data_IF_254578404763
#
_entry.id   IF_254578404763
#
_cell.length_a   1.000
_cell.length_b   1.000
_cell.length_c   1.000
_cell.angle_alpha   90.00
_cell.angle_beta   90.00
_cell.angle_gamma   90.00
#
_symmetry.space_group_name_H-M   'P 1'
#
loop_
_entity.id
_entity.type
_entity.pdbx_description
1 polymer ?
#
# COMPACT_ATOMS: atom_id res chain seq x y z
N UNK A 1 16.62 -24.17 -30.22
CA UNK A 1 17.09 -23.20 -28.40
C UNK A 1 15.81 -23.99 -27.53
N UNK A 2 16.43 -23.98 -26.19
CA UNK A 2 15.63 -24.86 -25.45
C UNK A 2 14.88 -23.52 -24.53
N UNK A 3 13.74 -23.28 -25.34
CA UNK A 3 13.36 -21.88 -24.64
C UNK A 3 12.17 -22.36 -23.47
N UNK A 4 12.65 -21.78 -22.53
CA UNK A 4 11.13 -21.99 -21.10
C UNK A 4 9.93 -21.48 -21.64
N UNK A 5 8.95 -21.37 -21.06
CA UNK A 5 7.87 -21.04 -21.06
C UNK A 5 8.05 -19.23 -21.04
N UNK A 6 8.46 -19.28 -19.54
CA UNK A 6 9.04 -17.26 -19.63
C UNK A 6 9.70 -16.52 -20.66
N UNK A 7 10.63 -17.50 -20.98
CA UNK A 7 11.08 -16.76 -22.15
C UNK A 7 9.87 -16.23 -23.57
N UNK A 8 9.27 -17.46 -23.91
CA UNK A 8 8.53 -17.61 -24.77
C UNK A 8 7.40 -16.35 -24.35
N UNK A 9 6.92 -16.26 -23.19
CA UNK A 9 5.84 -15.00 -22.63
C UNK A 9 7.13 -13.49 -22.66
N UNK A 10 8.27 -13.24 -22.67
CA UNK A 10 8.95 -12.25 -22.85
C UNK A 10 9.30 -11.93 -24.20
N UNK A 11 8.78 -12.87 -24.80
CA UNK A 11 8.79 -12.69 -26.72
C UNK A 11 7.92 -12.05 -27.19
N UNK A 12 6.01 -12.81 -26.65
CA UNK A 12 5.03 -12.10 -26.56
C UNK A 12 5.25 -10.43 -26.44
N UNK A 13 5.64 -10.40 -24.94
CA UNK A 13 5.55 -8.78 -24.44
C UNK A 13 6.61 -7.84 -25.37
N UNK A 14 7.79 -8.54 -25.66
CA UNK A 14 8.65 -7.55 -27.02
C UNK A 14 7.81 -7.37 -27.80
N UNK A 15 7.34 -8.09 -28.66
CA UNK A 15 6.26 -8.43 -29.99
C UNK A 15 5.31 -6.92 -29.75
N UNK A 16 4.73 -7.10 -29.21
CA UNK A 16 3.74 -5.88 -28.69
C UNK A 16 4.25 -5.05 -28.36
N UNK A 17 5.46 -5.08 -27.44
CA UNK A 17 6.77 -3.75 -27.57
C UNK A 17 7.04 -2.99 -29.06
N UNK A 18 7.55 -4.18 -29.95
CA UNK A 18 8.00 -3.29 -31.24
C UNK A 18 6.96 -2.62 -31.55
N UNK A 19 5.74 -3.62 -31.45
CA UNK A 19 4.04 -2.96 -32.59
C UNK A 19 3.80 -1.32 -31.67
N UNK A 20 4.16 -0.94 -30.48
CA UNK A 20 3.65 0.17 -30.32
C UNK A 20 4.98 1.08 -30.40
N UNK A 21 6.47 0.71 -30.16
CA UNK A 21 7.34 1.76 -31.15
C UNK A 21 6.93 2.28 -32.44
N UNK A 22 6.66 0.77 -33.42
CA UNK A 22 6.44 1.32 -34.88
C UNK A 22 4.98 1.96 -34.26
N UNK A 23 3.97 2.24 -33.48
CA UNK A 23 3.00 3.47 -34.15
C UNK A 23 3.39 4.48 -33.15
N UNK A 24 4.45 4.35 -32.30
CA UNK A 24 4.63 5.76 -31.59
C UNK A 24 5.56 6.45 -32.84
N UNK A 25 6.74 6.10 -33.21
CA UNK A 25 7.34 6.72 -34.49
C UNK A 25 6.62 6.86 -35.74
N UNK A 26 5.13 7.02 -35.42
CA UNK A 26 4.43 7.11 -36.64
C UNK A 26 3.19 8.46 -36.01
N UNK A 27 3.54 8.90 -34.44
CA UNK A 27 2.41 9.66 -33.98
C UNK A 27 1.35 9.13 -33.49
N UNK A 28 1.22 7.62 -33.10
CA UNK A 28 0.16 7.52 -32.76
C UNK A 28 0.17 7.40 -30.78
N UNK A 29 -0.72 8.38 -30.21
CA UNK A 29 -1.07 8.23 -28.96
C UNK A 29 -0.93 6.75 -28.57
N UNK A 30 -0.36 6.19 -27.88
CA UNK A 30 -0.52 4.55 -27.28
C UNK A 30 -1.38 4.95 -26.47
N UNK A 31 -2.74 3.19 -26.12
CA UNK A 31 -3.14 3.24 -24.88
C UNK A 31 -2.32 2.36 -23.64
N UNK A 32 -3.28 2.00 -23.11
CA UNK A 32 -2.49 1.54 -21.58
C UNK A 32 -1.62 0.37 -21.84
N UNK A 33 -2.20 -1.03 -23.14
CA UNK A 33 -1.59 -1.54 -23.38
C UNK A 33 -0.31 -1.87 -23.98
N UNK A 34 -0.43 -0.53 -24.67
CA UNK A 34 1.09 -0.34 -25.70
C UNK A 34 1.62 0.43 -24.75
N UNK A 35 1.40 1.23 -23.64
CA UNK A 35 2.26 2.19 -22.94
C UNK A 35 3.19 0.51 -22.23
N UNK A 36 2.36 -0.03 -21.61
CA UNK A 36 2.83 -0.56 -20.85
C UNK A 36 4.02 -1.86 -21.72
N UNK A 37 3.53 -2.33 -22.88
CA UNK A 37 4.45 -3.08 -23.23
C UNK A 37 5.60 -2.44 -24.25
N UNK A 38 5.56 -1.45 -24.48
CA UNK A 38 6.78 -0.25 -24.87
C UNK A 38 7.66 -0.13 -23.86
N UNK A 39 7.63 0.18 -22.33
CA UNK A 39 7.82 0.67 -21.32
C UNK A 39 8.76 -0.83 -21.02
N UNK A 40 7.87 -1.78 -20.91
CA UNK A 40 8.71 -3.04 -20.38
C UNK A 40 9.44 -3.93 -21.38
N UNK A 41 9.34 -3.61 -22.69
CA UNK A 41 10.29 -3.91 -23.47
C UNK A 41 11.43 -3.25 -23.13
N UNK A 42 11.40 -1.86 -23.70
CA UNK A 42 12.44 -1.13 -23.64
C UNK A 42 13.36 -1.26 -22.05
N UNK A 43 13.17 -1.43 -21.25
CA UNK A 43 13.69 -2.25 -19.60
C UNK A 43 14.24 -3.21 -19.95
N UNK A 44 13.56 -4.41 -20.74
CA UNK A 44 14.08 -5.63 -20.84
C UNK A 44 15.12 -5.26 -22.03
N UNK A 45 15.43 -4.61 -22.52
CA UNK A 45 16.55 -4.17 -23.68
C UNK A 45 17.47 -3.95 -22.62
N UNK A 46 17.25 -2.57 -21.39
CA UNK A 46 18.04 -2.21 -20.98
C UNK A 46 18.88 -2.89 -19.81
N UNK A 47 18.07 -3.76 -19.20
CA UNK A 47 18.09 -4.86 -18.16
C UNK A 47 19.66 -6.21 -18.80
N UNK A 48 19.10 -6.14 -20.78
CA UNK A 48 19.66 -6.84 -21.51
C UNK A 48 21.44 -6.87 -21.93
N UNK A 49 21.38 -5.25 -21.75
CA UNK A 49 22.56 -4.53 -21.89
C UNK A 49 23.60 -4.36 -20.53
N UNK A 50 22.75 -4.62 -19.54
CA UNK A 50 24.00 -5.00 -18.10
C UNK A 50 24.69 -4.04 -17.68
N UNK A 51 23.97 -2.43 -18.19
CA UNK A 51 24.89 -0.91 -17.83
C UNK A 51 24.08 -0.49 -16.58
N UNK A 52 22.81 -0.84 -16.18
CA UNK A 52 21.98 -0.23 -15.38
C UNK A 52 21.67 -1.17 -14.25
N UNK A 53 21.38 -0.49 -12.93
CA UNK A 53 21.03 -0.83 -11.56
C UNK A 53 19.40 -1.30 -11.85
N UNK A 54 18.74 -1.83 -10.44
CA UNK A 54 17.54 -1.78 -11.04
C UNK A 54 16.79 -0.50 -10.34
N UNK A 55 17.81 0.23 -9.50
CA UNK A 55 16.97 1.72 -9.60
C UNK A 55 17.30 2.46 -10.27
N UNK A 56 18.40 2.48 -10.89
CA UNK A 56 18.40 3.31 -12.36
C UNK A 56 17.22 2.90 -13.42
N UNK A 57 16.91 1.78 -13.87
CA UNK A 57 15.39 1.51 -14.20
C UNK A 57 14.05 1.80 -14.00
N UNK A 58 13.73 1.78 -12.95
CA UNK A 58 13.41 2.72 -11.99
C UNK A 58 12.88 4.16 -12.36
N UNK A 59 13.79 4.27 -12.13
CA UNK A 59 14.02 6.16 -12.63
C UNK A 59 14.17 6.31 -13.63
N UNK A 60 14.50 5.35 -15.18
CA UNK A 60 14.45 5.64 -16.43
C UNK A 60 13.15 5.00 -16.93
N UNK A 61 12.68 3.87 -16.67
CA UNK A 61 11.31 3.59 -16.39
C UNK A 61 10.08 5.19 -16.63
N UNK A 62 10.13 5.96 -15.85
CA UNK A 62 9.33 7.14 -15.78
C UNK A 62 9.76 8.29 -16.93
N UNK A 63 10.95 8.20 -17.58
CA UNK A 63 10.88 8.92 -18.85
C UNK A 63 10.69 8.54 -20.13
N UNK A 64 10.65 7.78 -20.38
CA UNK A 64 10.10 6.63 -21.44
C UNK A 64 9.05 7.28 -22.59
N UNK A 65 7.99 7.69 -21.28
CA UNK A 65 6.73 8.26 -22.30
C UNK A 65 6.20 9.38 -21.38
N UNK A 66 6.09 10.46 -21.83
CA UNK A 66 4.85 11.48 -21.44
C UNK A 66 3.43 11.71 -21.50
N UNK A 67 2.63 12.49 -20.91
CA UNK A 67 1.41 12.31 -21.46
C UNK A 67 1.02 12.97 -22.64
N UNK A 68 1.66 13.27 -23.59
CA UNK A 68 1.70 13.95 -24.96
C UNK A 68 1.33 12.29 -25.42
N UNK A 69 2.20 11.56 -25.59
CA UNK A 69 2.37 10.39 -26.01
C UNK A 69 1.82 9.12 -25.99
N UNK A 70 0.32 9.19 -25.11
CA UNK A 70 -0.43 8.30 -24.56
C UNK A 70 -1.82 9.14 -24.28
N UNK A 71 -3.07 7.84 -24.60
CA UNK A 71 -4.02 8.03 -24.35
C UNK A 71 -4.82 9.13 -22.72
N UNK A 72 -4.94 10.10 -22.73
CA UNK A 72 -5.46 10.72 -21.57
C UNK A 72 -5.78 9.59 -20.40
N UNK A 73 -6.45 8.55 -20.18
CA UNK A 73 -6.86 7.65 -19.51
C UNK A 73 -5.53 7.20 -18.68
N UNK A 74 -4.40 6.95 -19.59
CA UNK A 74 -3.56 6.11 -19.58
C UNK A 74 -2.36 6.44 -18.34
N UNK A 75 -2.57 7.62 -18.18
CA UNK A 75 -1.71 8.54 -16.75
C UNK A 75 -2.02 8.44 -15.37
N UNK A 76 -4.15 7.78 -15.63
CA UNK A 76 -4.78 7.63 -14.32
C UNK A 76 -4.49 6.06 -14.31
N UNK A 77 -4.58 5.22 -15.11
CA UNK A 77 -4.55 3.74 -15.61
C UNK A 77 -3.45 3.10 -15.31
N UNK A 78 -2.21 3.88 -15.71
CA UNK A 78 -1.00 2.75 -15.91
C UNK A 78 -0.24 3.82 -14.46
N UNK A 79 -0.81 2.95 -13.11
CA UNK A 79 -0.16 3.40 -12.01
C UNK A 79 1.21 3.09 -11.52
N UNK A 80 1.52 1.60 -11.92
CA UNK A 80 2.62 0.91 -11.79
C UNK A 80 3.09 -0.40 -12.83
N UNK A 81 3.52 -0.54 -13.11
CA UNK A 81 4.80 -1.23 -14.38
C UNK A 81 5.51 -2.08 -13.47
N UNK A 82 5.49 -3.50 -13.85
CA UNK A 82 6.37 -4.19 -13.54
C UNK A 82 6.84 -5.40 -14.70
N UNK A 83 8.10 -5.40 -14.53
CA UNK A 83 9.07 -5.94 -15.48
C UNK A 83 9.94 -7.15 -14.48
N UNK A 84 10.39 -8.02 -14.67
CA UNK A 84 11.70 -8.87 -14.47
C UNK A 84 12.22 -8.88 -15.89
N UNK A 85 13.60 -8.90 -15.30
CA UNK A 85 14.75 -9.65 -16.37
C UNK A 85 15.62 -10.21 -15.78
N UNK A 86 16.99 -10.92 -16.88
CA UNK A 86 17.96 -11.56 -16.55
C UNK A 86 19.05 -10.29 -16.09
N UNK A 87 19.25 -10.05 -15.31
CA UNK A 87 20.69 -8.96 -15.36
C UNK A 87 21.88 -9.80 -14.94
N UNK A 88 23.47 -9.03 -15.04
CA UNK A 88 24.23 -10.20 -15.01
C UNK A 88 24.38 -10.62 -13.94
N UNK A 89 24.20 -10.19 -12.76
CA UNK A 89 23.91 -10.93 -11.63
C UNK A 89 22.67 -12.12 -11.13
N UNK A 90 21.60 -12.01 -12.21
CA UNK A 90 20.52 -12.70 -11.69
C UNK A 90 19.37 -11.97 -12.23
N UNK A 91 17.91 -12.64 -12.28
CA UNK A 91 16.82 -12.19 -12.63
C UNK A 91 16.54 -11.27 -11.39
N UNK A 92 15.98 -10.51 -11.47
CA UNK A 92 15.76 -8.99 -10.13
C UNK A 92 14.18 -8.57 -10.88
N UNK A 93 13.28 -8.21 -10.50
CA UNK A 93 12.08 -7.34 -10.42
C UNK A 93 12.28 -6.00 -11.05
N UNK A 94 12.00 -5.35 -11.71
CA UNK A 94 11.78 -3.77 -11.57
C UNK A 94 10.36 -3.25 -11.64
N UNK A 95 9.74 -2.51 -10.62
CA UNK A 95 8.97 -1.99 -10.85
C UNK A 95 8.89 -0.33 -10.85
N UNK A 96 8.18 0.12 -12.21
CA UNK A 96 8.17 1.61 -12.19
C UNK A 96 6.86 2.23 -11.89
N UNK A 97 7.01 2.90 -10.45
CA UNK A 97 5.71 3.76 -9.80
C UNK A 97 5.49 5.26 -10.82
N UNK A 98 4.44 5.10 -11.49
CA UNK A 98 3.78 6.20 -12.10
C UNK A 98 4.80 6.59 -13.26
N UNK A 99 4.25 5.25 -14.29
CA UNK A 99 5.41 5.83 -15.40
C UNK A 99 5.04 6.92 -16.64
N UNK A 100 3.99 7.18 -16.41
CA UNK A 100 3.61 8.69 -17.35
C UNK A 100 3.84 9.99 -15.97
N UNK A 101 4.73 10.33 -16.44
CA UNK A 101 4.89 11.29 -14.69
C UNK A 101 5.53 12.66 -15.08
N UNK A 102 5.90 13.00 -16.49
CA UNK A 102 6.03 14.39 -17.21
C UNK A 102 4.93 14.25 -18.75
N UNK A 103 4.92 15.28 -19.23
CA UNK A 103 4.11 16.08 -19.84
C UNK A 103 4.85 15.63 -21.41
N UNK A 104 6.12 15.72 -21.28
CA UNK A 104 7.22 15.08 -22.46
C UNK A 104 7.64 13.94 -21.72
N UNK A 105 8.20 13.20 -22.76
CA UNK A 105 9.49 11.77 -22.65
C UNK A 105 10.31 11.75 -23.49
N UNK A 106 11.89 10.92 -23.34
CA UNK A 106 12.72 10.60 -23.85
C UNK A 106 12.30 9.55 -25.38
N UNK A 107 11.86 10.46 -26.07
CA UNK A 107 11.34 9.34 -27.58
C UNK A 107 12.59 8.31 -27.69
N UNK A 108 13.81 9.36 -27.83
CA UNK A 108 15.16 7.98 -27.78
C UNK A 108 15.10 7.42 -27.48
N UNK A 109 14.96 6.98 -25.94
CA UNK A 109 14.88 5.85 -25.06
C UNK A 109 13.16 5.33 -25.42
N UNK A 110 12.75 6.09 -25.77
CA UNK A 110 11.13 5.03 -26.08
C UNK A 110 11.67 4.05 -27.10
N UNK A 111 12.03 4.97 -28.47
CA UNK A 111 12.61 3.60 -29.59
C UNK A 111 14.19 2.87 -29.19
N UNK A 112 14.40 2.90 -28.05
CA UNK A 112 15.66 2.36 -27.98
C UNK A 112 15.90 0.99 -28.79
N UNK A 113 16.96 0.38 -28.96
CA UNK A 113 17.32 -1.12 -29.37
C UNK A 113 15.80 -1.36 -31.03
N UNK A 114 15.16 -0.11 -31.13
CA UNK A 114 14.50 -0.33 -32.61
C UNK A 114 14.41 0.10 -33.51
N UNK A 115 15.77 0.69 -33.80
CA UNK A 115 16.40 1.41 -34.88
C UNK A 115 15.29 2.33 -35.64
N UNK A 116 14.29 2.82 -35.17
CA UNK A 116 12.97 3.23 -36.18
C UNK A 116 13.58 5.18 -35.95
N UNK A 117 13.07 5.66 -36.62
CA UNK A 117 13.37 7.34 -36.63
C UNK A 117 12.46 7.90 -35.23
N UNK A 118 13.47 8.61 -34.81
CA UNK A 118 12.63 9.74 -33.76
C UNK A 118 11.73 10.71 -34.07
N UNK A 119 10.07 9.98 -33.92
CA UNK A 119 9.26 11.34 -34.72
C UNK A 119 9.53 12.77 -34.00
N UNK A 120 9.18 13.85 -34.73
CA UNK A 120 9.46 15.11 -34.30
C UNK A 120 7.95 15.31 -33.15
N UNK A 121 8.58 16.32 -32.03
CA UNK A 121 7.95 16.42 -31.22
C UNK A 121 6.28 16.87 -31.54
N UNK A 122 6.51 17.68 -32.68
CA UNK A 122 5.24 18.26 -33.03
C UNK A 122 3.56 17.58 -33.31
N UNK A 123 4.23 16.22 -33.97
CA UNK A 123 3.09 15.19 -34.02
C UNK A 123 2.33 15.23 -32.88
N UNK A 124 3.09 15.04 -31.70
CA UNK A 124 2.46 15.05 -30.49
C UNK A 124 1.76 15.99 -29.79
N UNK A 125 0.66 16.67 -30.10
CA UNK A 125 0.16 17.84 -29.18
C UNK A 125 -0.32 17.58 -27.65
N UNK A 126 -0.47 18.44 -27.02
CA UNK A 126 -0.58 18.54 -25.66
C UNK A 126 -2.44 18.27 -25.50
N UNK A 127 -3.02 17.27 -25.17
CA UNK A 127 -4.26 17.64 -24.39
C UNK A 127 -4.00 18.57 -23.83
N UNK A 128 -5.45 18.82 -23.84
CA UNK A 128 -5.94 19.89 -22.73
C UNK A 128 -6.33 19.33 -21.25
N UNK A 129 -5.95 19.94 -20.47
CA UNK A 129 -5.86 19.55 -18.99
C UNK A 129 -7.11 19.29 -18.56
N UNK A 130 -7.95 19.56 -18.93
CA UNK A 130 -9.53 19.13 -18.66
C UNK A 130 -9.64 17.62 -18.64
N UNK A 131 -8.90 17.15 -19.52
CA UNK A 131 -8.83 15.46 -20.07
C UNK A 131 -8.63 14.99 -18.71
N UNK A 132 -8.03 14.85 -18.26
CA UNK A 132 -6.84 14.72 -16.86
C UNK A 132 -7.89 14.49 -15.32
N UNK A 133 -8.72 15.89 -15.91
CA UNK A 133 -9.96 15.45 -14.30
C UNK A 133 -10.05 14.54 -13.34
N UNK A 134 -9.97 13.78 -12.38
CA UNK A 134 -10.09 12.78 -11.74
C UNK A 134 -11.15 12.27 -11.95
N UNK A 135 -12.37 13.06 -12.22
CA UNK A 135 -13.97 13.04 -12.39
C UNK A 135 -13.97 12.58 -13.81
N UNK A 136 -13.66 12.66 -14.65
CA UNK A 136 -13.57 12.27 -16.17
C UNK A 136 -12.65 10.79 -16.14
N UNK A 137 -11.55 10.51 -15.62
CA UNK A 137 -11.23 9.34 -15.93
C UNK A 137 -12.06 7.34 -15.33
N UNK A 138 -12.08 6.83 -16.29
CA UNK A 138 -12.64 5.22 -15.90
C UNK A 138 -12.03 4.83 -14.64
N UNK A 139 -13.90 4.43 -13.98
CA UNK A 139 -13.48 3.86 -12.92
C UNK A 139 -13.80 5.02 -11.64
N UNK A 140 -13.60 6.70 -11.86
CA UNK A 140 -14.02 7.42 -11.14
C UNK A 140 -15.06 7.25 -9.99
N UNK A 141 -14.51 7.50 -8.70
CA UNK A 141 -15.72 7.03 -7.71
C UNK A 141 -15.57 8.74 -7.00
N UNK A 142 -16.88 9.10 -7.19
CA UNK A 142 -17.25 10.32 -6.74
C UNK A 142 -17.97 10.07 -5.20
N UNK A 143 -17.12 10.60 -4.19
CA UNK A 143 -17.46 10.80 -2.60
C UNK A 143 -18.25 12.04 -2.65
N UNK A 144 -19.27 11.81 -1.70
CA UNK A 144 -20.22 12.86 -1.16
C UNK A 144 -19.56 13.84 -0.28
N UNK A 145 -18.95 14.81 -0.51
CA UNK A 145 -17.89 15.98 -0.26
C UNK A 145 -18.29 16.40 1.40
N UNK A 146 -17.28 16.18 2.08
CA UNK A 146 -17.40 16.61 3.66
C UNK A 146 -18.29 15.96 4.64
N UNK A 147 -18.33 14.81 3.67
CA UNK A 147 -19.17 13.80 4.67
C UNK A 147 -18.35 12.76 5.11
N UNK A 148 -18.57 12.44 6.49
CA UNK A 148 -18.18 11.81 7.55
C UNK A 148 -18.92 10.24 7.61
N UNK A 149 -17.97 9.53 7.97
CA UNK A 149 -18.17 8.29 8.28
C UNK A 149 -18.09 7.36 10.17
N UNK A 150 -18.92 7.90 10.77
CA UNK A 150 -18.53 7.13 11.97
C UNK A 150 -18.24 5.79 12.33
N UNK A 151 -17.04 5.40 12.44
CA UNK A 151 -16.28 3.37 12.93
C UNK A 151 -16.66 3.39 14.34
N UNK A 152 -17.13 2.26 14.19
CA UNK A 152 -17.27 1.47 15.80
C UNK A 152 -18.51 2.06 16.89
N UNK A 153 -19.36 3.09 16.09
CA UNK A 153 -20.76 3.36 16.72
C UNK A 153 -21.18 2.89 17.31
N UNK A 154 -21.52 3.58 18.75
CA UNK A 154 -22.36 3.13 20.16
C UNK A 154 -21.75 2.01 20.77
N UNK A 155 -20.23 2.12 20.72
CA UNK A 155 -19.37 0.83 21.87
C UNK A 155 -18.81 1.69 22.74
N UNK A 156 -18.36 0.76 23.25
CA UNK A 156 -17.59 1.53 25.34
C UNK A 156 -15.96 2.01 24.55
N UNK A 157 -15.80 3.25 24.84
CA UNK A 157 -14.61 3.78 24.90
C UNK A 157 -13.64 3.61 25.78
N UNK A 158 -12.33 3.41 25.50
CA UNK A 158 -11.09 3.58 26.74
C UNK A 158 -9.83 4.36 25.93
N UNK A 159 -8.69 4.90 26.84
CA UNK A 159 -7.72 5.44 26.21
C UNK A 159 -6.88 4.82 27.16
N UNK A 160 -5.39 4.56 26.52
CA UNK A 160 -4.50 4.08 27.33
C UNK A 160 -3.62 4.65 26.87
N UNK A 161 -2.10 4.61 27.60
CA UNK A 161 -1.27 5.08 27.51
C UNK A 161 -0.29 3.68 27.01
N UNK A 162 0.44 3.90 26.55
CA UNK A 162 1.19 2.54 25.58
C UNK A 162 2.90 2.28 25.48
N UNK A 163 3.49 2.31 26.60
CA UNK A 163 5.38 2.23 25.92
C UNK A 163 5.71 1.10 25.79
N UNK A 164 6.44 1.30 24.47
CA UNK A 164 7.08 -0.15 23.92
C UNK A 164 8.65 0.26 24.88
N UNK A 165 8.93 -1.09 25.73
CA UNK A 165 9.76 -1.33 26.26
C UNK A 165 10.68 -2.48 24.98
N UNK A 166 10.49 -2.99 24.40
CA UNK A 166 11.21 -3.89 23.53
C UNK A 166 12.30 -2.78 22.48
N UNK A 167 12.89 -3.33 21.94
CA UNK A 167 14.49 -3.44 20.98
C UNK A 167 14.26 -3.59 20.11
N UNK A 168 12.74 -3.63 19.49
CA UNK A 168 12.18 -3.87 18.19
C UNK A 168 10.83 -3.19 17.52
N UNK A 169 10.62 -2.88 16.52
CA UNK A 169 9.16 -2.20 16.41
C UNK A 169 8.40 -3.09 16.86
N UNK A 170 6.81 -2.62 17.05
CA UNK A 170 5.84 -3.50 17.59
C UNK A 170 4.73 -2.75 16.57
N UNK A 171 3.91 -3.62 15.70
CA UNK A 171 2.62 -2.74 15.25
C UNK A 171 0.97 -3.91 15.69
N UNK A 172 0.37 -2.96 15.91
CA UNK A 172 -0.95 -3.79 16.32
C UNK A 172 -2.04 -3.19 15.46
N UNK A 173 -2.61 -4.53 14.77
CA UNK A 173 -3.60 -4.18 13.92
C UNK A 173 -4.66 -3.71 14.87
N UNK A 174 -5.86 -3.23 13.69
CA UNK A 174 -6.90 -2.52 14.28
C UNK A 174 -8.64 -3.44 14.95
N UNK A 175 -8.02 -5.27 14.50
CA UNK A 175 -9.30 -5.99 15.19
C UNK A 175 -7.98 -7.18 16.32
N UNK A 176 -6.84 -6.86 16.70
CA UNK A 176 -6.39 -8.11 17.06
C UNK A 176 -6.73 -7.26 18.97
N UNK A 177 -7.03 -8.47 19.81
CA UNK A 177 -7.35 -8.05 20.72
C UNK A 177 -6.15 -7.26 22.16
N UNK A 178 -6.14 -6.48 22.40
CA UNK A 178 -5.26 -5.24 22.84
C UNK A 178 -4.70 -5.70 23.82
N UNK A 179 -5.28 -6.89 24.75
CA UNK A 179 -4.33 -7.48 26.12
C UNK A 179 -3.85 -8.65 25.59
N UNK A 180 -3.62 -9.31 24.23
CA UNK A 180 -3.04 -10.35 24.20
C UNK A 180 -1.65 -9.72 23.08
N UNK A 181 -1.63 -8.43 23.49
CA UNK A 181 -0.10 -7.90 22.94
C UNK A 181 1.02 -8.11 23.03
N UNK A 182 2.00 -7.66 22.20
CA UNK A 182 3.27 -7.94 22.19
C UNK A 182 3.95 -7.89 23.72
N UNK A 183 4.42 -9.12 24.74
CA UNK A 183 5.03 -8.58 25.89
C UNK A 183 5.30 -7.35 26.51
N UNK A 184 6.07 -7.14 25.37
CA UNK A 184 6.91 -5.85 25.83
C UNK A 184 6.67 -4.49 25.37
N UNK A 185 5.19 -4.62 25.08
CA UNK A 185 4.14 -3.07 25.87
C UNK A 185 3.84 -3.06 26.68
N UNK A 186 4.16 -2.00 27.80
CA UNK A 186 3.80 -1.99 28.30
C UNK A 186 2.17 -1.39 28.83
N UNK A 187 1.46 -1.32 29.25
CA UNK A 187 0.18 -0.88 29.62
C UNK A 187 -0.86 -1.40 30.51
N UNK A 188 -2.05 -0.68 31.10
CA UNK A 188 -3.20 -1.40 31.69
C UNK A 188 -3.68 -2.47 30.69
N UNK A 189 -3.65 -3.42 31.46
CA UNK A 189 -4.12 -4.84 30.77
C UNK A 189 -5.10 -5.29 31.01
N UNK A 190 -5.50 -4.86 32.36
CA UNK A 190 -6.91 -5.32 32.76
C UNK A 190 -7.79 -4.30 32.30
N UNK A 191 -7.56 -3.35 31.92
CA UNK A 191 -8.55 -2.39 31.15
C UNK A 191 -8.27 -2.36 30.18
N UNK A 192 -7.36 -2.60 29.52
CA UNK A 192 -7.82 -3.53 27.89
C UNK A 192 -8.26 -4.68 27.53
N UNK A 193 -8.97 -5.57 28.49
CA UNK A 193 -9.51 -7.43 28.33
C UNK A 193 -10.61 -6.41 28.04
N UNK A 194 -10.92 -7.46 26.61
CA UNK A 194 -12.27 -7.18 25.57
C UNK A 194 -12.10 -5.92 24.89
N UNK A 195 -10.82 -5.63 24.78
CA UNK A 195 -10.65 -3.96 23.71
C UNK A 195 -9.49 -4.08 22.97
N UNK A 196 -10.31 -3.57 21.69
CA UNK A 196 -9.22 -3.56 20.49
C UNK A 196 -8.92 -1.78 20.10
N UNK A 197 -8.07 -1.86 19.08
CA UNK A 197 -7.45 -0.44 18.75
C UNK A 197 -9.05 -0.01 17.94
N UNK A 198 -9.27 1.44 18.24
CA UNK A 198 -10.30 2.47 17.39
C UNK A 198 -9.91 2.86 16.38
N UNK A 199 -9.68 2.09 15.48
CA UNK A 199 -9.25 2.89 13.82
C UNK A 199 -9.41 2.08 12.87
N UNK A 200 -9.49 2.99 11.98
CA UNK A 200 -9.95 1.86 10.59
C UNK A 200 -9.38 0.45 10.50
N UNK A 201 -10.61 -0.66 10.15
CA UNK A 201 -10.55 -1.67 9.65
C UNK A 201 -9.40 -2.05 8.51
N UNK A 202 -8.25 -2.93 9.09
CA UNK A 202 -7.22 -3.17 8.23
C UNK A 202 -6.12 -2.79 8.21
N UNK A 203 -6.19 -1.37 9.46
CA UNK A 203 -4.85 -0.61 9.60
C UNK A 203 -4.37 -0.98 11.19
N UNK A 204 -3.45 -0.25 10.94
CA UNK A 204 -2.39 -0.37 12.76
C UNK A 204 -2.02 0.59 13.40
N UNK A 205 -1.61 0.42 14.52
CA UNK A 205 -0.56 1.42 14.74
C UNK A 205 0.38 0.82 15.75
N UNK A 206 1.66 1.26 14.66
CA UNK A 206 2.95 1.20 14.98
C UNK A 206 3.68 1.95 16.22
N UNK A 207 4.50 0.91 16.97
CA UNK A 207 5.52 1.42 18.04
C UNK A 207 6.60 1.23 18.14
N UNK A 208 7.76 2.25 18.14
CA UNK A 208 8.86 1.95 17.95
C UNK A 208 9.99 1.80 19.05
N UNK A 209 10.99 1.33 19.16
CA UNK A 209 11.62 1.06 20.42
C UNK A 209 11.88 2.04 21.32
N UNK A 210 11.43 2.01 22.80
CA UNK A 210 11.14 3.22 23.70
C UNK A 210 10.10 4.34 23.53
N UNK A 211 9.33 3.87 22.15
CA UNK A 211 8.16 4.37 21.89
C UNK A 211 6.84 4.59 23.46
N UNK A 212 5.93 5.81 22.75
CA UNK A 212 5.00 6.18 23.78
C UNK A 212 3.75 6.89 22.98
N UNK A 213 3.07 5.77 23.50
CA UNK A 213 1.47 7.13 22.47
C UNK A 213 0.21 6.27 23.35
N UNK A 214 -0.42 7.25 23.31
CA UNK A 214 -2.01 7.40 23.82
C UNK A 214 -3.03 6.87 22.67
N UNK A 215 -3.51 5.52 22.91
CA UNK A 215 -4.38 4.82 21.84
C UNK A 215 -6.07 4.58 22.28
N UNK A 216 -6.64 5.01 21.39
CA UNK A 216 -8.28 4.50 21.96
C UNK A 216 -8.44 3.25 21.25
N UNK A 217 -9.03 2.41 22.46
CA UNK A 217 -9.77 1.32 22.17
C UNK A 217 -11.44 1.42 22.36
N UNK A 218 -11.56 0.32 21.73
CA UNK A 218 -12.89 -0.34 21.60
C UNK A 218 -13.38 -1.65 21.96
N UNK A 219 -14.38 -1.63 22.73
CA UNK A 219 -15.19 -2.85 22.95
C UNK A 219 -15.01 -3.86 22.37
N UNK A 220 -14.63 -4.87 22.12
CA UNK A 220 -14.94 -5.74 20.97
C UNK A 220 -16.64 -6.19 20.91
N UNK A 221 -17.26 -6.49 19.34
CA UNK A 221 -18.64 -6.87 19.61
C UNK A 221 -19.32 -7.94 19.43
N UNK A 222 -20.30 -8.54 18.98
CA UNK A 222 -20.69 -9.78 18.96
C UNK A 222 -20.72 -10.38 19.84
N UNK A 223 -20.29 -12.00 20.27
CA UNK A 223 -20.55 -12.67 20.95
C UNK A 223 -19.84 -12.66 22.60
N UNK A 224 -19.03 -11.30 21.91
CA UNK A 224 -17.77 -11.06 22.76
C UNK A 224 -17.01 -12.00 23.46
N UNK A 225 -16.52 -13.14 22.48
CA UNK A 225 -15.21 -14.13 22.74
C UNK A 225 -14.12 -13.23 22.61
N UNK A 226 -12.98 -13.88 23.16
CA UNK A 226 -11.64 -13.82 22.74
C UNK A 226 -11.04 -15.02 22.25
N UNK A 227 -10.35 -15.52 21.25
CA UNK A 227 -9.32 -16.62 20.85
C UNK A 227 -8.41 -16.01 20.48
N UNK A 228 -7.46 -16.79 20.80
CA UNK A 228 -5.72 -16.92 19.71
C UNK A 228 -4.89 -16.07 20.53
N UNK A 229 -3.97 -15.16 20.03
CA UNK A 229 -3.13 -15.02 20.69
C UNK A 229 -2.33 -15.22 21.35
N UNK A 230 -1.98 -14.87 22.75
CA UNK A 230 -0.93 -15.64 23.48
C UNK A 230 -1.40 -16.59 24.01
N UNK A 231 -2.88 -16.51 24.45
CA UNK A 231 -3.32 -17.41 25.24
C UNK A 231 -3.90 -16.96 26.70
N UNK A 232 -3.98 -15.42 26.96
CA UNK A 232 -3.86 -15.27 28.24
C UNK A 232 -5.63 -14.46 28.49
N UNK A 233 -6.23 -13.96 27.76
CA UNK A 233 -7.74 -14.29 27.69
C UNK A 233 -8.74 -14.75 27.26
N UNK A 234 -8.16 -16.18 26.42
CA UNK A 234 -9.34 -17.18 26.02
C UNK A 234 -10.22 -17.13 26.54
N UNK A 235 -11.50 -16.99 26.09
CA UNK A 235 -12.73 -16.92 26.67
C UNK A 235 -13.54 -15.94 26.20
N UNK A 236 -15.04 -16.02 27.27
CA UNK A 236 -16.55 -15.06 26.67
C UNK A 236 -15.88 -14.15 28.30
N UNK A 237 -15.94 -12.69 27.77
CA UNK A 237 -15.85 -11.84 28.46
C UNK A 237 -17.02 -11.54 29.62
N UNK A 238 -18.14 -12.33 29.37
CA UNK A 238 -19.18 -12.69 30.74
C UNK A 238 -18.87 -13.69 31.72
N UNK A 239 -17.73 -14.26 31.96
CA UNK A 239 -17.00 -15.10 32.65
C UNK A 239 -15.88 -14.57 33.45
N UNK A 240 -16.38 -14.38 34.67
CA UNK A 240 -15.13 -13.70 35.61
C UNK A 240 -13.89 -13.98 35.66
N UNK A 241 -13.41 -15.42 35.53
CA UNK A 241 -12.37 -16.15 35.82
C UNK A 241 -11.58 -15.64 35.25
N UNK A 242 -11.84 -15.08 33.55
CA UNK A 242 -10.66 -14.44 32.54
C UNK A 242 -10.32 -13.36 33.54
N UNK A 243 -10.77 -12.54 33.96
CA UNK A 243 -10.29 -11.07 34.51
C UNK A 243 -9.35 -11.54 35.74
N UNK A 244 -10.26 -12.94 36.39
CA UNK A 244 -9.58 -13.14 37.68
C UNK A 244 -8.02 -13.81 37.98
N UNK A 245 -7.87 -14.56 36.80
CA UNK A 245 -6.69 -15.27 36.21
C UNK A 245 -5.62 -14.92 34.96
N UNK A 246 -6.11 -12.97 35.01
CA UNK A 246 -5.68 -12.53 34.02
C UNK A 246 -3.70 -11.88 34.47
N UNK A 247 -4.14 -11.73 35.76
CA UNK A 247 -2.79 -10.72 36.43
C UNK A 247 -2.05 -11.96 36.41
N UNK A 248 -2.08 -13.55 37.39
CA UNK A 248 -1.10 -14.45 37.43
C UNK A 248 -0.56 -15.00 35.98
N UNK A 249 -1.07 -15.15 34.91
CA UNK A 249 -0.59 -15.50 33.72
C UNK A 249 0.39 -14.45 33.04
N UNK A 250 -0.36 -13.00 32.89
CA UNK A 250 0.67 -11.97 33.20
C UNK A 250 2.06 -11.98 33.55
N UNK A 251 1.93 -12.15 35.02
CA UNK A 251 3.05 -12.57 35.69
C UNK A 251 4.13 -13.70 35.12
N UNK A 252 3.27 -14.67 34.86
CA UNK A 252 3.94 -16.06 34.38
C UNK A 252 4.23 -15.92 33.04
N UNK A 253 4.05 -15.29 32.35
CA UNK A 253 4.18 -15.16 30.71
C UNK A 253 4.80 -13.66 30.82
N UNK A 254 5.68 -13.14 31.59
CA UNK A 254 6.49 -12.16 31.39
C UNK A 254 6.33 -10.81 30.86
N UNK A 255 4.22 -11.19 30.53
CA UNK A 255 3.44 -9.23 30.10
C UNK A 255 4.01 -8.49 30.58
N UNK A 256 4.63 -7.43 30.73
CA UNK A 256 4.47 -5.84 30.79
C UNK A 256 2.76 -5.46 31.42
N UNK A 257 2.57 -5.17 32.29
CA UNK A 257 1.67 -4.55 33.24
C UNK A 257 1.92 -3.34 33.99
N UNK A 258 1.51 -2.17 33.39
CA UNK A 258 1.15 -0.85 35.03
C UNK A 258 -0.19 -0.43 34.92
N UNK A 259 -0.89 -0.58 35.90
CA UNK A 259 -2.15 -0.72 36.25
C UNK A 259 -2.27 1.30 35.86
N UNK A 260 -3.18 1.85 35.06
CA UNK A 260 -3.38 3.16 35.24
C UNK A 260 -4.85 3.39 36.34
N UNK A 261 -3.97 4.57 37.10
CA UNK A 261 -5.95 4.73 37.67
C UNK A 261 -6.67 5.21 36.48
N UNK A 262 -7.58 4.93 37.17
CA UNK A 262 -9.09 5.58 36.64
C UNK A 262 -9.18 6.82 36.70
N UNK A 263 -9.06 7.60 35.45
CA UNK A 263 -9.03 8.43 35.27
C UNK A 263 -10.28 8.82 35.02
N UNK A 264 -10.70 10.33 35.04
CA UNK A 264 -12.19 10.52 34.24
C UNK A 264 -12.44 10.03 33.12
N UNK A 265 -14.03 9.31 32.90
CA UNK A 265 -14.12 8.98 31.39
C UNK A 265 -14.90 9.98 30.86
N UNK A 266 -13.95 11.09 30.16
CA UNK A 266 -13.51 12.21 28.91
C UNK A 266 -14.43 11.11 28.13
N UNK A 267 -15.73 12.16 27.36
CA UNK A 267 -15.96 11.78 26.43
C UNK A 267 -15.09 11.48 25.45
N UNK A 268 -15.01 10.53 24.83
CA UNK A 268 -13.97 10.02 23.64
C UNK A 268 -15.08 10.05 22.54
N UNK A 269 -14.28 11.15 21.65
CA UNK A 269 -14.92 11.17 20.29
C UNK A 269 -15.01 10.26 19.69
N UNK A 270 -16.03 10.00 19.08
CA UNK A 270 -16.14 8.49 18.30
C UNK A 270 -15.29 8.83 16.86
N UNK A 271 -14.34 7.81 16.75
CA UNK A 271 -13.35 7.67 15.49
C UNK A 271 -14.18 8.44 13.85
N UNK A 272 -14.00 8.89 13.13
CA UNK A 272 -14.40 9.25 11.66
C UNK A 272 -13.80 9.47 11.00
N UNK A 273 -14.24 8.77 9.74
CA UNK A 273 -13.35 9.00 8.18
C UNK A 273 -13.94 9.63 7.52
N UNK A 274 -13.15 10.56 6.50
CA UNK A 274 -13.78 10.74 5.31
C UNK A 274 -14.23 10.30 4.49
N UNK A 275 -15.31 10.26 3.55
CA UNK A 275 -15.88 9.49 2.83
C UNK A 275 -14.56 9.17 1.35
N UNK A 276 -13.82 10.04 1.23
CA UNK A 276 -13.08 10.07 -0.05
C UNK A 276 -11.97 9.15 0.81
N UNK A 277 -11.34 9.36 2.24
CA UNK A 277 -10.47 8.06 2.60
C UNK A 277 -11.00 6.88 2.86
N UNK A 278 -12.37 6.37 3.10
CA UNK A 278 -13.24 5.02 3.30
C UNK A 278 -12.87 3.91 2.30
N UNK A 279 -13.36 4.59 1.00
CA UNK A 279 -12.92 4.25 -0.41
C UNK A 279 -11.87 4.08 -1.24
N UNK A 280 -10.80 4.88 -0.53
CA UNK A 280 -9.45 4.95 -1.45
C UNK A 280 -8.75 3.46 -0.60
#
# INVERSE_FOLDING_TARGET
MHLTPKELDKLVISQVGQLAQRRLARGVKLNQTEATALIASVLQELIRDGNHSVADLMSLGKTILGRRHVLPPVVNSLVELQVEGTFPSGTYLVTVHHPISSDDGDLEKALYGSFLPVPDKHVFPHADPSEYAPEKQPGAVIPVKNAKIVLNKDRKRIQLKVVSKGDRPIQVGSHYHFVETNPLLDFDRVRALGYRLDIAAGTSVRFEPGDTKTVNLVQIGGNQIIKGGNGLATGSLHDSSIADSLVEKLQKGGFHHTPEPAGDSAHLDMFTLEREAYIS
#
